data_IF_986329513248
#
_entry.id   IF_986329513248
#
_cell.length_a   1.000
_cell.length_b   1.000
_cell.length_c   1.000
_cell.angle_alpha   90.00
_cell.angle_beta   90.00
_cell.angle_gamma   90.00
#
_symmetry.space_group_name_H-M   'P 1'
#
loop_
_entity.id
_entity.type
_entity.pdbx_description
1 polymer ?
#
# COMPACT_ATOMS: atom_id res chain seq x y z
N UNK A 1 26.93 24.24 29.52
CA UNK A 1 27.87 23.65 27.97
C UNK A 1 27.87 22.29 28.09
N UNK A 2 26.98 21.56 29.07
CA UNK A 2 26.32 20.46 29.28
C UNK A 2 25.58 19.32 28.22
N UNK A 3 24.49 20.33 28.13
CA UNK A 3 23.36 20.19 27.11
C UNK A 3 23.91 20.15 25.81
N UNK A 4 24.66 20.24 24.72
CA UNK A 4 24.91 20.59 23.42
C UNK A 4 25.54 19.15 23.23
N UNK A 5 25.87 18.34 24.06
CA UNK A 5 26.94 16.96 24.16
C UNK A 5 25.89 16.03 23.72
N UNK A 6 24.77 15.92 24.02
CA UNK A 6 23.53 15.07 24.07
C UNK A 6 22.96 15.29 22.66
N UNK A 7 22.72 15.82 22.03
CA UNK A 7 22.04 15.91 21.05
C UNK A 7 22.90 15.63 19.68
N UNK A 8 24.35 15.47 19.52
CA UNK A 8 24.90 14.78 18.61
C UNK A 8 25.28 13.35 18.36
N UNK A 9 24.52 12.82 19.74
CA UNK A 9 25.10 10.69 19.73
C UNK A 9 23.20 10.51 18.97
N UNK A 10 22.95 10.59 18.61
CA UNK A 10 21.35 10.22 18.33
C UNK A 10 21.20 9.68 16.51
N UNK A 11 22.31 10.58 16.00
CA UNK A 11 22.16 10.11 14.59
C UNK A 11 22.57 8.97 13.89
N UNK A 12 22.99 8.18 14.46
CA UNK A 12 23.81 7.13 13.92
C UNK A 12 23.10 5.41 14.23
N UNK A 13 22.33 5.24 12.99
CA UNK A 13 21.87 3.54 13.09
C UNK A 13 20.77 3.29 12.38
N UNK A 14 20.03 4.46 12.04
CA UNK A 14 18.99 3.95 10.96
C UNK A 14 19.94 2.79 9.55
N UNK A 15 20.35 1.44 9.72
CA UNK A 15 20.11 0.76 8.73
C UNK A 15 19.15 0.37 8.39
N UNK A 16 18.38 1.27 7.65
CA UNK A 16 17.21 0.46 7.20
C UNK A 16 17.73 -0.27 6.10
N UNK A 17 17.35 -2.00 6.57
CA UNK A 17 17.18 -3.23 5.74
C UNK A 17 16.63 -2.46 4.27
N UNK A 18 17.18 -2.06 3.74
CA UNK A 18 16.78 -1.84 1.79
C UNK A 18 16.05 -3.29 1.68
N UNK A 19 14.89 -3.19 1.86
CA UNK A 19 14.14 -4.38 0.80
C UNK A 19 13.93 -4.32 -0.40
N UNK A 20 15.18 -5.02 -1.40
CA UNK A 20 15.37 -4.95 -2.92
C UNK A 20 13.85 -4.72 -3.55
N UNK A 21 13.59 -3.62 -3.80
CA UNK A 21 12.47 -2.97 -4.61
C UNK A 21 12.85 -3.20 -5.91
N UNK A 22 12.00 -3.87 -7.23
CA UNK A 22 12.79 -3.78 -8.41
C UNK A 22 11.51 -3.36 -9.15
N UNK A 23 12.13 -2.58 -10.07
CA UNK A 23 10.89 -2.32 -10.94
C UNK A 23 10.94 -3.29 -12.38
N UNK A 24 9.98 -3.50 -13.07
CA UNK A 24 9.81 -4.70 -14.04
C UNK A 24 8.68 -3.74 -15.39
N UNK A 25 9.00 -3.98 -16.31
CA UNK A 25 8.27 -3.16 -17.46
C UNK A 25 7.43 -3.73 -17.89
N UNK A 26 7.22 -5.24 -17.86
CA UNK A 26 6.63 -6.62 -18.75
C UNK A 26 6.69 -7.47 -17.57
N UNK A 27 5.87 -8.06 -17.81
CA UNK A 27 6.07 -9.83 -16.29
C UNK A 27 6.40 -10.81 -17.31
N UNK A 28 5.88 -10.67 -18.45
CA UNK A 28 6.08 -11.73 -19.40
C UNK A 28 7.18 -11.67 -20.12
N UNK A 29 8.02 -10.59 -20.63
CA UNK A 29 9.50 -10.24 -20.83
C UNK A 29 10.94 -10.14 -19.80
N UNK A 30 9.90 -9.87 -18.65
CA UNK A 30 10.80 -9.97 -17.15
C UNK A 30 10.53 -11.14 -15.99
N UNK A 31 10.10 -12.23 -16.54
CA UNK A 31 10.16 -12.95 -16.06
C UNK A 31 10.75 -14.02 -15.02
N UNK A 32 12.23 -13.77 -15.27
CA UNK A 32 14.04 -14.06 -14.36
C UNK A 32 14.27 -12.63 -13.76
N UNK A 33 14.25 -12.90 -12.76
CA UNK A 33 15.01 -11.81 -12.01
C UNK A 33 15.49 -11.87 -10.58
N UNK A 34 16.23 -10.86 -10.13
CA UNK A 34 17.22 -11.58 -8.94
C UNK A 34 16.72 -10.50 -7.70
N UNK A 35 16.30 -11.09 -6.79
CA UNK A 35 16.42 -10.18 -5.31
C UNK A 35 17.09 -10.45 -4.49
N UNK A 36 17.80 -9.77 -3.78
CA UNK A 36 18.72 -9.61 -2.70
C UNK A 36 20.31 -10.88 -3.53
N UNK A 37 20.42 -11.97 -2.83
CA UNK A 37 20.78 -13.15 -3.18
C UNK A 37 20.40 -14.45 -3.42
N UNK A 38 18.79 -14.17 -4.33
CA UNK A 38 18.26 -14.96 -4.76
C UNK A 38 17.53 -15.09 -5.85
N UNK A 39 17.53 -15.61 -7.17
CA UNK A 39 16.70 -15.33 -8.76
C UNK A 39 15.95 -16.52 -8.17
N UNK A 40 14.74 -15.67 -9.27
CA UNK A 40 13.27 -16.12 -9.58
C UNK A 40 13.28 -16.40 -10.84
N UNK A 41 12.29 -17.54 -11.26
CA UNK A 41 12.03 -17.79 -12.55
C UNK A 41 10.63 -18.37 -12.88
N UNK A 42 9.69 -16.95 -12.83
CA UNK A 42 8.03 -17.30 -12.67
C UNK A 42 7.91 -17.49 -14.22
N UNK A 43 8.49 -17.74 -15.08
CA UNK A 43 8.04 -17.77 -16.57
C UNK A 43 7.00 -18.65 -17.20
N UNK A 44 7.45 -19.93 -16.17
CA UNK A 44 6.14 -21.18 -16.70
C UNK A 44 5.08 -21.28 -15.79
N UNK A 45 5.22 -20.03 -14.90
CA UNK A 45 3.89 -19.46 -14.61
C UNK A 45 3.14 -18.99 -15.34
N UNK A 46 3.49 -17.74 -15.88
CA UNK A 46 2.99 -16.51 -17.00
C UNK A 46 2.89 -17.17 -17.88
N UNK A 47 3.74 -18.29 -18.59
CA UNK A 47 3.74 -18.83 -19.83
C UNK A 47 2.61 -20.37 -19.70
N UNK A 48 2.07 -20.71 -18.22
CA UNK A 48 1.10 -21.83 -18.33
C UNK A 48 -0.35 -22.00 -18.64
N UNK A 49 -0.89 -20.87 -18.66
CA UNK A 49 -1.88 -20.19 -19.25
C UNK A 49 -1.67 -19.35 -20.59
N UNK A 50 -2.47 -20.33 -21.89
CA UNK A 50 -2.24 -19.05 -22.92
C UNK A 50 -3.37 -18.39 -22.96
N UNK A 51 -4.04 -18.34 -22.12
CA UNK A 51 -5.37 -17.05 -22.48
C UNK A 51 -5.13 -16.15 -20.83
N UNK A 52 -6.17 -15.85 -20.25
CA UNK A 52 -6.49 -15.37 -18.98
C UNK A 52 -7.05 -16.17 -17.78
N UNK A 53 -6.00 -15.77 -16.55
CA UNK A 53 -6.83 -16.20 -15.69
C UNK A 53 -7.82 -16.10 -14.92
N UNK A 54 -9.00 -16.65 -14.37
CA UNK A 54 -9.92 -16.28 -14.19
C UNK A 54 -10.08 -17.03 -12.29
N UNK A 55 -10.66 -16.31 -11.85
CA UNK A 55 -10.52 -16.39 -10.16
C UNK A 55 -12.40 -15.81 -9.61
N UNK A 56 -12.71 -16.45 -9.46
CA UNK A 56 -14.32 -16.21 -9.37
C UNK A 56 -14.94 -16.34 -7.92
N UNK A 57 -15.79 -16.25 -7.26
CA UNK A 57 -16.48 -16.29 -5.80
C UNK A 57 -17.84 -15.66 -5.88
N UNK A 58 -18.71 -16.48 -5.01
CA UNK A 58 -20.33 -16.13 -5.58
C UNK A 58 -20.04 -15.84 -3.94
N UNK A 59 -21.11 -14.52 -3.26
CA UNK A 59 -21.65 -14.18 -2.02
C UNK A 59 -23.17 -14.39 -2.57
N UNK A 60 -23.83 -15.10 -1.25
CA UNK A 60 -25.06 -15.41 -1.24
C UNK A 60 -25.65 -14.01 -0.57
N UNK A 61 -26.49 -12.93 -1.43
CA UNK A 61 -27.11 -11.70 -1.38
C UNK A 61 -28.87 -11.87 -1.21
N UNK A 62 -29.24 -12.52 -0.38
CA UNK A 62 -31.08 -12.89 -0.65
C UNK A 62 -32.07 -11.58 -0.73
N UNK A 63 -32.37 -11.50 -2.11
CA UNK A 63 -32.50 -13.04 -2.52
C UNK A 63 -31.83 -12.97 -3.83
N UNK A 64 -30.41 -12.47 -4.06
CA UNK A 64 -29.63 -12.95 -4.86
C UNK A 64 -28.37 -13.41 -4.81
N UNK A 65 -27.58 -13.58 -5.68
CA UNK A 65 -25.95 -14.07 -5.65
C UNK A 65 -25.36 -12.90 -6.58
N UNK A 66 -24.85 -12.14 -5.62
CA UNK A 66 -23.20 -11.45 -6.07
C UNK A 66 -21.95 -12.28 -6.71
N UNK A 67 -22.10 -11.98 -7.83
CA UNK A 67 -20.91 -12.51 -8.42
C UNK A 67 -19.53 -12.13 -8.37
N UNK A 68 -18.74 -12.14 -7.78
CA UNK A 68 -16.99 -11.18 -8.63
C UNK A 68 -15.84 -12.43 -9.35
N UNK A 69 -15.85 -11.50 -10.17
CA UNK A 69 -15.05 -12.85 -11.25
C UNK A 69 -13.91 -11.50 -11.56
N UNK A 70 -12.58 -11.93 -11.40
CA UNK A 70 -11.45 -11.41 -11.70
C UNK A 70 -11.05 -11.86 -12.75
N UNK A 71 -10.49 -11.29 -13.97
CA UNK A 71 -9.74 -11.68 -15.33
C UNK A 71 -8.28 -11.17 -15.21
N UNK A 72 -7.50 -11.82 -14.94
CA UNK A 72 -6.17 -11.49 -14.94
C UNK A 72 -5.23 -12.12 -15.76
N UNK A 73 -4.52 -11.11 -16.62
CA UNK A 73 -3.84 -11.21 -17.79
C UNK A 73 -2.29 -10.59 -17.49
N UNK A 74 -0.96 -11.75 -17.57
CA UNK A 74 0.18 -11.43 -16.98
C UNK A 74 0.86 -11.08 -18.46
N UNK A 75 0.30 -11.66 -19.71
CA UNK A 75 1.45 -11.15 -21.22
C UNK A 75 0.80 -10.18 -21.77
N UNK A 76 0.13 -9.16 -21.06
CA UNK A 76 -0.31 -7.93 -21.53
C UNK A 76 -2.01 -7.48 -21.36
N UNK A 77 -2.66 -6.77 -22.26
CA UNK A 77 -3.66 -6.26 -21.74
C UNK A 77 -4.93 -7.08 -22.42
N UNK A 78 -6.10 -7.08 -21.73
CA UNK A 78 -6.93 -8.38 -21.96
C UNK A 78 -7.76 -7.70 -22.86
N UNK A 79 -8.52 -8.51 -23.59
CA UNK A 79 -9.09 -8.29 -25.17
C UNK A 79 -10.28 -8.04 -24.78
N UNK A 80 -10.94 -6.58 -25.46
CA UNK A 80 -11.91 -6.80 -25.35
C UNK A 80 -13.30 -7.60 -26.12
N UNK A 81 -14.29 -7.92 -25.33
CA UNK A 81 -15.66 -9.08 -26.13
C UNK A 81 -16.57 -7.87 -26.96
N UNK A 82 -16.46 -8.29 -28.54
CA UNK A 82 -17.33 -7.07 -29.46
C UNK A 82 -18.69 -7.37 -28.82
N UNK A 83 -18.82 -8.80 -28.15
CA UNK A 83 -20.27 -8.87 -27.92
C UNK A 83 -20.85 -8.46 -26.09
N UNK A 84 -20.29 -8.09 -25.65
CA UNK A 84 -20.25 -7.58 -24.91
C UNK A 84 -20.16 -5.97 -25.03
N UNK A 85 -21.01 -4.81 -24.04
CA UNK A 85 -21.18 -3.72 -24.00
C UNK A 85 -19.62 -3.21 -23.33
N UNK A 86 -19.27 -1.89 -23.76
CA UNK A 86 -18.30 -1.15 -23.60
C UNK A 86 -18.19 -1.06 -21.95
N UNK A 87 -19.66 -0.62 -21.64
CA UNK A 87 -19.82 -0.05 -19.81
C UNK A 87 -19.70 -1.39 -18.85
N UNK A 88 -19.96 -3.01 -19.63
CA UNK A 88 -20.07 -3.71 -18.58
C UNK A 88 -18.81 -4.42 -18.72
N UNK A 89 -17.92 -4.33 -19.38
CA UNK A 89 -16.22 -4.80 -19.92
C UNK A 89 -15.09 -3.64 -19.12
N UNK A 90 -13.87 -4.02 -18.81
CA UNK A 90 -12.89 -3.17 -18.00
C UNK A 90 -12.48 -2.36 -19.90
N UNK A 91 -12.13 -1.12 -19.16
CA UNK A 91 -11.19 -0.77 -20.85
C UNK A 91 -10.29 -1.20 -21.53
N UNK A 92 -9.88 -0.51 -22.97
CA UNK A 92 -8.98 -1.28 -23.31
C UNK A 92 -7.39 -0.62 -22.32
N UNK A 93 -6.36 -1.67 -22.31
CA UNK A 93 -5.27 -1.45 -21.75
C UNK A 93 -5.39 -2.28 -20.07
N UNK A 94 -6.51 -2.40 -19.80
CA UNK A 94 -6.71 -3.56 -18.50
C UNK A 94 -5.82 -4.85 -18.58
N UNK A 95 -4.77 -5.14 -17.67
CA UNK A 95 -4.71 -6.15 -17.33
C UNK A 95 -4.79 -7.10 -16.36
N UNK A 96 -5.67 -6.44 -15.33
CA UNK A 96 -6.11 -7.08 -14.64
C UNK A 96 -7.88 -6.62 -14.59
N UNK A 97 -8.99 -7.09 -14.71
CA UNK A 97 -10.34 -6.20 -14.42
C UNK A 97 -10.90 -7.24 -13.32
N UNK A 98 -11.32 -6.64 -12.52
CA UNK A 98 -12.84 -6.88 -11.95
C UNK A 98 -13.99 -6.69 -12.34
N UNK A 99 -15.29 -7.85 -12.51
CA UNK A 99 -16.47 -7.51 -12.61
C UNK A 99 -17.47 -8.16 -11.36
N UNK A 100 -18.39 -6.98 -10.95
CA UNK A 100 -19.00 -7.50 -9.47
C UNK A 100 -20.28 -7.71 -10.49
N UNK A 101 -21.00 -8.88 -10.81
CA UNK A 101 -22.77 -8.87 -10.97
C UNK A 101 -23.42 -9.92 -10.28
N UNK A 102 -24.83 -9.52 -10.27
CA UNK A 102 -25.76 -9.94 -9.45
C UNK A 102 -26.37 -10.96 -10.23
N UNK A 103 -26.55 -12.11 -9.49
CA UNK A 103 -28.01 -12.86 -10.19
C UNK A 103 -29.10 -13.25 -9.28
N UNK A 104 -30.14 -13.57 -9.93
CA UNK A 104 -31.04 -14.22 -8.91
C UNK A 104 -31.11 -15.66 -8.78
N UNK A 105 -31.69 -16.33 -8.22
CA UNK A 105 -31.10 -17.77 -7.72
C UNK A 105 -32.36 -18.81 -8.44
N UNK A 106 -33.29 -18.06 -8.88
CA UNK A 106 -34.68 -19.20 -9.49
C UNK A 106 -35.20 -18.92 -10.68
N UNK A 107 -34.12 -17.81 -11.28
CA UNK A 107 -34.46 -17.53 -12.93
C UNK A 107 -33.19 -17.73 -13.70
N UNK A 108 -33.47 -17.64 -15.04
CA UNK A 108 -32.00 -18.21 -16.07
C UNK A 108 -32.27 -16.76 -16.77
N UNK A 109 -32.36 -15.60 -15.94
CA UNK A 109 -31.64 -14.11 -16.10
C UNK A 109 -30.50 -14.10 -16.19
N UNK A 110 -30.21 -13.40 -17.33
CA UNK A 110 -28.61 -13.13 -17.47
C UNK A 110 -28.17 -11.98 -16.57
N UNK A 111 -27.02 -11.89 -15.77
CA UNK A 111 -26.40 -11.82 -14.59
C UNK A 111 -25.90 -10.15 -15.53
N UNK A 112 -26.68 -9.50 -13.99
CA UNK A 112 -26.67 -7.73 -14.32
C UNK A 112 -25.12 -7.28 -13.19
N UNK A 113 -24.78 -6.93 -14.68
CA UNK A 113 -23.28 -6.18 -13.83
C UNK A 113 -23.83 -4.86 -13.23
N UNK A 114 -23.11 -5.06 -11.83
CA UNK A 114 -23.10 -3.67 -10.45
C UNK A 114 -22.06 -3.18 -10.97
N UNK A 115 -20.50 -2.87 -11.18
CA UNK A 115 -19.13 -2.96 -11.38
C UNK A 115 -18.35 -3.45 -11.90
N UNK A 116 -17.76 -2.34 -12.66
CA UNK A 116 -16.48 -2.75 -13.70
C UNK A 116 -15.27 -2.25 -12.87
N UNK A 117 -14.23 -3.00 -12.52
CA UNK A 117 -12.38 -2.00 -11.96
C UNK A 117 -12.16 -2.68 -12.70
N UNK A 118 -11.09 -1.27 -13.33
CA UNK A 118 -9.52 -1.91 -14.14
C UNK A 118 -9.02 -1.83 -12.80
N UNK A 119 -8.52 -3.28 -12.61
CA UNK A 119 -7.31 -3.26 -11.11
C UNK A 119 -6.09 -2.79 -11.35
N UNK A 120 -5.15 -2.91 -13.00
CA UNK A 120 -4.13 -2.71 -13.11
C UNK A 120 -3.95 -2.74 -14.62
N UNK A 121 -3.15 -1.89 -15.21
CA UNK A 121 -3.04 -1.82 -16.42
C UNK A 121 -2.51 -0.66 -16.92
N UNK A 122 -1.71 -0.71 -18.45
CA UNK A 122 -1.92 0.89 -19.13
C UNK A 122 -2.76 1.13 -19.47
N UNK A 123 -3.63 1.96 -18.86
CA UNK A 123 -5.05 2.36 -19.25
C UNK A 123 -5.17 3.43 -19.89
N UNK A 124 -5.67 3.62 -21.41
CA UNK A 124 -5.61 4.76 -21.99
C UNK A 124 -7.19 5.43 -21.79
N UNK A 125 -7.60 5.87 -20.67
CA UNK A 125 -8.73 6.67 -20.75
C UNK A 125 -8.64 8.20 -21.03
N UNK A 126 -9.38 8.34 -23.02
CA UNK A 126 -8.92 9.52 -23.55
C UNK A 126 -10.34 10.32 -22.58
N UNK A 127 -9.44 11.27 -22.08
CA UNK A 127 -10.16 12.29 -21.09
C UNK A 127 -10.80 12.92 -22.46
N UNK A 128 -12.15 12.75 -21.97
CA UNK A 128 -13.61 13.52 -22.63
C UNK A 128 -13.55 14.94 -22.09
N UNK A 129 -12.93 15.76 -22.66
CA UNK A 129 -13.02 17.35 -22.87
C UNK A 129 -13.52 18.29 -21.78
N UNK A 130 -12.54 18.38 -20.87
CA UNK A 130 -12.35 19.81 -20.13
C UNK A 130 -12.69 19.41 -18.75
N UNK A 131 -13.41 18.22 -18.25
CA UNK A 131 -12.92 18.16 -16.74
C UNK A 131 -11.96 18.60 -16.09
N UNK A 132 -11.48 19.79 -15.28
CA UNK A 132 -10.24 19.34 -14.39
C UNK A 132 -10.48 18.54 -13.05
N UNK A 133 -10.64 17.25 -13.39
CA UNK A 133 -10.79 16.79 -12.44
C UNK A 133 -9.30 15.95 -11.93
N UNK A 134 -8.75 16.27 -10.75
CA UNK A 134 -7.56 15.83 -10.79
C UNK A 134 -6.90 14.69 -10.93
N UNK A 135 -5.68 14.79 -11.72
CA UNK A 135 -4.28 13.44 -11.33
C UNK A 135 -4.76 12.29 -11.78
N UNK A 136 -5.39 11.54 -12.89
CA UNK A 136 -6.00 10.45 -13.20
C UNK A 136 -4.41 10.18 -13.73
N UNK A 137 -3.38 9.08 -13.14
CA UNK A 137 -1.86 9.17 -13.80
C UNK A 137 -2.32 7.42 -14.25
N UNK A 138 -2.86 7.26 -15.40
CA UNK A 138 -2.42 5.64 -15.57
C UNK A 138 -1.19 5.65 -16.06
N UNK A 139 -0.91 4.07 -15.74
CA UNK A 139 0.65 3.88 -16.12
C UNK A 139 0.84 2.91 -15.19
N UNK A 140 0.76 1.51 -16.28
CA UNK A 140 1.49 -0.11 -15.46
C UNK A 140 2.68 0.15 -14.92
N UNK A 141 2.97 0.07 -13.27
CA UNK A 141 4.04 -0.16 -12.76
C UNK A 141 3.93 -1.28 -12.26
N UNK A 142 5.27 -1.83 -12.59
CA UNK A 142 4.90 -3.40 -11.77
C UNK A 142 6.64 -3.20 -10.91
N UNK A 143 6.25 -3.69 -9.69
CA UNK A 143 7.03 -3.85 -8.48
C UNK A 143 7.37 -5.11 -7.58
N UNK A 144 8.21 -5.74 -8.10
CA UNK A 144 8.90 -7.08 -6.93
C UNK A 144 9.65 -6.82 -6.05
N UNK A 145 9.06 -7.42 -4.90
CA UNK A 145 9.57 -7.61 -3.42
C UNK A 145 9.71 -8.70 -2.51
N UNK A 146 10.61 -9.52 -2.09
CA UNK A 146 10.60 -10.51 -1.49
C UNK A 146 10.84 -10.01 0.31
N UNK A 147 9.69 -10.74 0.62
CA UNK A 147 9.72 -10.53 2.06
C UNK A 147 9.18 -11.79 2.89
N UNK A 148 9.58 -12.35 3.97
CA UNK A 148 8.92 -12.94 5.03
C UNK A 148 8.52 -14.90 4.35
N UNK A 149 9.52 -15.21 2.94
CA UNK A 149 9.51 -16.32 2.33
C UNK A 149 8.38 -16.37 1.56
N UNK A 150 7.83 -14.72 1.17
CA UNK A 150 6.60 -14.18 0.23
C UNK A 150 7.41 -13.81 -0.48
N UNK A 151 7.50 -13.85 -1.88
CA UNK A 151 7.41 -13.07 -3.38
C UNK A 151 5.84 -12.15 -3.57
N UNK A 152 6.23 -10.74 -3.30
CA UNK A 152 5.38 -9.87 -3.81
C UNK A 152 5.16 -9.47 -5.35
N UNK A 153 4.74 -9.69 -6.55
CA UNK A 153 4.75 -9.25 -7.12
C UNK A 153 3.14 -8.14 -7.78
N UNK A 154 3.51 -6.79 -7.60
CA UNK A 154 2.58 -5.82 -7.74
C UNK A 154 2.93 -5.09 -8.51
N UNK A 155 1.12 -4.72 -9.37
CA UNK A 155 0.62 -3.97 -10.64
C UNK A 155 0.06 -3.16 -10.03
N UNK A 156 0.60 -1.88 -10.66
CA UNK A 156 -0.30 -0.99 -10.27
C UNK A 156 -1.04 -0.58 -11.26
N UNK A 157 -2.13 0.22 -11.52
CA UNK A 157 -3.31 0.61 -12.23
C UNK A 157 -3.43 1.81 -12.55
N UNK A 158 -3.08 2.88 -11.34
CA UNK A 158 -3.76 4.59 -11.61
C UNK A 158 -4.81 4.37 -10.66
N UNK A 159 -5.77 5.35 -11.13
CA UNK A 159 -6.55 5.74 -9.97
C UNK A 159 -8.34 5.19 -10.59
N UNK A 160 -8.82 4.97 -9.59
CA UNK A 160 -10.20 5.04 -9.52
C UNK A 160 -11.26 5.20 -8.62
N UNK A 161 -12.20 5.92 -9.22
CA UNK A 161 -13.30 6.71 -7.97
C UNK A 161 -12.38 7.23 -7.01
N UNK A 162 -11.62 7.77 -6.84
CA UNK A 162 -10.84 8.23 -6.36
C UNK A 162 -10.09 7.28 -5.52
N UNK A 163 -9.72 6.03 -6.15
CA UNK A 163 -9.08 5.59 -4.63
C UNK A 163 -7.87 4.63 -6.06
N UNK A 164 -6.61 4.97 -5.59
CA UNK A 164 -5.30 4.03 -6.05
C UNK A 164 -5.66 2.32 -6.20
N UNK A 165 -5.77 2.01 -7.65
CA UNK A 165 -5.58 0.69 -7.43
C UNK A 165 -4.66 -0.27 -7.57
N UNK A 166 -4.22 -0.82 -7.18
CA UNK A 166 -3.16 -1.84 -7.66
C UNK A 166 -3.37 -3.36 -6.49
N UNK A 167 -3.30 -4.26 -7.96
CA UNK A 167 -2.69 -5.55 -7.59
C UNK A 167 -1.58 -6.03 -7.00
N UNK A 168 -1.62 -7.13 -6.05
CA UNK A 168 -0.73 -7.83 -5.43
C UNK A 168 -0.97 -9.33 -5.39
N UNK A 169 0.33 -9.99 -6.34
CA UNK A 169 0.29 -10.90 -6.70
C UNK A 169 1.27 -11.59 -5.10
N UNK A 170 0.78 -12.82 -4.63
CA UNK A 170 1.71 -13.27 -3.44
C UNK A 170 2.29 -14.49 -4.13
N UNK A 171 2.97 -14.73 -4.46
CA UNK A 171 3.85 -16.24 -4.74
C UNK A 171 4.23 -16.60 -3.53
N UNK A 172 4.09 -17.66 -3.15
CA UNK A 172 4.28 -18.30 -1.73
C UNK A 172 4.96 -19.78 -2.52
N UNK A 173 6.31 -20.21 -2.25
CA UNK A 173 6.97 -21.36 -2.31
C UNK A 173 6.58 -22.45 -2.07
N UNK A 174 6.20 -23.16 -2.50
CA UNK A 174 5.80 -24.74 -1.97
C UNK A 174 6.34 -25.66 -3.36
N UNK A 175 7.10 -26.79 -3.08
CA UNK A 175 7.39 -27.34 -3.90
C UNK A 175 7.15 -28.63 -4.04
N UNK A 176 6.11 -29.01 -3.67
CA UNK A 176 5.24 -30.14 -3.38
C UNK A 176 3.72 -29.65 -4.30
N UNK A 177 3.61 -29.13 -4.37
CA UNK A 177 2.41 -28.15 -5.49
C UNK A 177 2.34 -28.92 -6.92
N UNK A 178 1.57 -29.95 -7.44
CA UNK A 178 1.49 -30.24 -8.73
C UNK A 178 0.74 -28.75 -9.59
N UNK A 179 1.65 -28.75 -10.89
CA UNK A 179 1.55 -27.56 -11.75
C UNK A 179 0.50 -27.72 -12.48
N UNK A 180 0.19 -26.82 -13.24
CA UNK A 180 0.04 -25.29 -13.28
C UNK A 180 -0.98 -25.31 -12.08
N UNK A 181 -0.52 -24.29 -11.24
CA UNK A 181 -1.40 -23.66 -10.04
C UNK A 181 -2.37 -22.99 -10.70
N UNK A 182 -3.52 -22.28 -9.74
CA UNK A 182 -4.67 -21.02 -10.39
C UNK A 182 -4.19 -20.01 -9.26
N UNK A 183 -4.17 -19.31 -9.51
CA UNK A 183 -4.31 -18.16 -8.26
C UNK A 183 -5.70 -17.97 -7.31
N UNK A 184 -5.52 -17.71 -6.30
CA UNK A 184 -6.74 -17.34 -5.56
C UNK A 184 -6.89 -15.97 -4.72
N UNK A 185 -8.00 -15.47 -4.27
CA UNK A 185 -8.75 -14.63 -3.93
C UNK A 185 -8.12 -14.30 -2.27
N UNK A 186 -7.48 -13.49 -2.06
CA UNK A 186 -7.13 -13.64 -0.53
C UNK A 186 -8.03 -12.06 0.16
N UNK A 187 -8.16 -11.11 0.08
CA UNK A 187 -8.85 -9.77 0.14
C UNK A 187 -8.54 -8.90 -0.90
N UNK A 188 -9.81 -7.77 -0.70
CA UNK A 188 -9.44 -6.48 -1.36
C UNK A 188 -10.12 -5.68 -0.01
N UNK A 189 -9.12 -4.23 -0.68
CA UNK A 189 -9.43 -3.09 0.69
C UNK A 189 -8.74 -1.78 0.16
N UNK A 190 -9.67 -0.76 0.33
CA UNK A 190 -9.25 0.19 -0.53
C UNK A 190 -8.06 0.14 -1.93
N UNK A 191 -8.80 -0.06 -2.70
CA UNK A 191 -7.88 -0.14 -4.19
C UNK A 191 -6.83 -1.40 -4.50
N UNK A 192 -6.64 -1.98 -3.14
CA UNK A 192 -5.66 -2.89 -3.02
C UNK A 192 -6.51 -4.43 -3.23
N UNK A 193 -6.27 -4.76 -4.36
CA UNK A 193 -6.20 -6.03 -4.32
C UNK A 193 -5.59 -7.53 -4.52
N UNK A 194 -5.72 -8.59 -3.17
CA UNK A 194 -4.66 -9.32 -2.86
C UNK A 194 -4.95 -10.54 -3.68
N UNK A 195 -3.72 -11.53 -4.21
CA UNK A 195 -4.15 -12.79 -4.51
C UNK A 195 -2.83 -13.46 -4.33
N UNK A 196 -2.95 -15.06 -3.95
CA UNK A 196 -2.44 -15.99 -3.15
C UNK A 196 -2.08 -16.98 -4.41
N UNK A 197 -0.93 -17.17 -4.68
CA UNK A 197 -0.64 -18.20 -6.00
C UNK A 197 0.84 -19.07 -5.12
N UNK A 198 0.37 -20.01 -5.13
CA UNK A 198 1.37 -21.24 -4.63
C UNK A 198 1.77 -21.95 -5.75
N UNK A 199 2.94 -22.03 -5.90
CA UNK A 199 3.97 -22.51 -7.21
C UNK A 199 5.33 -22.84 -6.56
N UNK A 200 5.92 -23.83 -6.95
CA UNK A 200 7.10 -24.18 -6.97
C UNK A 200 8.03 -22.96 -7.61
N UNK A 201 8.12 -22.28 -8.19
CA UNK A 201 9.04 -21.47 -9.06
C UNK A 201 8.92 -20.19 -8.78
N UNK A 202 8.24 -19.93 -7.10
CA UNK A 202 8.33 -19.10 -6.27
C UNK A 202 9.46 -19.23 -5.62
N UNK A 203 9.49 -20.49 -4.79
CA UNK A 203 11.08 -20.66 -4.43
C UNK A 203 12.46 -20.08 -5.26
N UNK A 204 12.65 -19.49 -4.53
CA UNK A 204 14.41 -18.41 -4.58
C UNK A 204 15.49 -19.72 -4.73
N UNK A 205 16.24 -19.55 -5.92
CA UNK A 205 17.51 -20.31 -5.91
C UNK A 205 18.52 -19.72 -5.55
N UNK A 206 19.58 -19.92 -4.77
CA UNK A 206 20.35 -19.34 -3.86
C UNK A 206 21.40 -18.95 -5.15
N UNK A 207 21.80 -17.65 -5.37
CA UNK A 207 23.08 -17.07 -6.49
C UNK A 207 24.53 -17.53 -5.55
N UNK A 208 25.17 -18.45 -5.35
CA UNK A 208 25.71 -19.16 -5.26
C UNK A 208 27.09 -18.61 -6.02
N UNK A 209 28.24 -17.26 -5.33
CA UNK A 209 28.69 -16.96 -6.25
C UNK A 209 29.92 -17.93 -6.39
N UNK A 210 30.51 -18.53 -7.47
CA UNK A 210 31.43 -18.82 -7.47
C UNK A 210 33.09 -18.51 -6.84
N UNK A 211 33.34 -18.80 -5.83
CA UNK A 211 34.32 -18.81 -5.23
C UNK A 211 35.77 -19.26 -6.34
N UNK A 212 36.45 -18.89 -6.85
CA UNK A 212 37.43 -19.36 -7.59
C UNK A 212 38.33 -20.79 -6.95
N UNK A 213 37.89 -21.98 -6.54
CA UNK A 213 38.85 -22.95 -6.33
C UNK A 213 39.19 -23.55 -7.66
N UNK A 214 39.99 -23.51 -8.36
CA UNK A 214 40.63 -24.12 -9.19
C UNK A 214 42.06 -24.07 -8.81
N UNK A 215 42.37 -25.00 -8.08
CA UNK A 215 44.15 -25.69 -8.10
C UNK A 215 43.62 -27.28 -8.52
N UNK A 216 43.39 -27.71 -9.67
CA UNK A 216 42.97 -28.85 -10.04
C UNK A 216 44.69 -29.26 -10.65
N UNK A 217 45.19 -30.16 -10.24
CA UNK A 217 46.25 -31.29 -10.32
C UNK A 217 45.64 -32.36 -10.97
N UNK A 218 46.25 -32.66 -12.26
CA UNK A 218 45.60 -33.83 -12.99
C UNK A 218 46.86 -34.83 -12.48
N UNK A 219 45.77 -36.28 -11.77
CA UNK A 219 46.70 -37.48 -12.31
C UNK A 219 45.50 -38.34 -12.76
N UNK A 220 46.00 -38.85 -13.87
CA UNK A 220 45.43 -39.60 -14.24
C UNK A 220 46.65 -41.08 -14.70
N UNK A 221 45.72 -42.21 -14.34
CA UNK A 221 46.07 -43.42 -14.30
C UNK A 221 45.05 -44.15 -14.61
N UNK A 222 44.50 -45.34 -15.28
CA UNK A 222 44.08 -46.61 -15.75
C UNK A 222 43.21 -47.06 -14.92
N UNK A 223 42.04 -47.36 -15.79
CA UNK A 223 40.74 -48.60 -14.98
C UNK A 223 41.57 -49.89 -15.41
N UNK A 224 40.73 -51.05 -14.51
CA UNK A 224 40.44 -52.60 -15.12
C UNK A 224 39.10 -53.02 -14.08
N UNK A 225 38.18 -53.53 -15.10
CA UNK A 225 36.83 -53.85 -13.94
C UNK A 225 37.05 -55.57 -13.95
N UNK A 226 36.06 -55.71 -12.55
CA UNK A 226 35.42 -56.83 -12.33
C UNK A 226 35.97 -57.93 -11.45
N UNK A 227 35.60 -58.94 -11.13
CA UNK A 227 34.87 -59.35 -9.52
C UNK A 227 34.86 -60.34 -9.31
N UNK A 228 34.88 -61.06 -7.69
CA UNK A 228 34.70 -62.17 -6.90
C UNK A 228 34.18 -62.09 -5.54
N UNK A 229 33.31 -62.78 -5.14
CA UNK A 229 32.82 -63.36 -4.04
C UNK A 229 33.30 -63.46 -2.56
N UNK A 230 32.51 -63.27 -1.63
CA UNK A 230 33.14 -63.26 0.25
C UNK A 230 33.07 -64.80 0.73
N UNK A 231 33.50 -65.73 1.39
CA UNK A 231 33.23 -64.75 3.08
C UNK A 231 34.10 -65.15 4.32
N UNK A 232 33.83 -64.94 5.20
CA UNK A 232 34.52 -65.40 6.41
C UNK A 232 35.63 -64.96 7.28
N UNK A 233 35.77 -64.58 8.45
CA UNK A 233 35.65 -65.11 9.92
C UNK A 233 35.91 -64.47 10.91
N UNK A 234 35.23 -63.93 11.88
CA UNK A 234 35.76 -64.16 13.26
C UNK A 234 36.46 -63.10 13.90
N UNK A 235 36.33 -62.25 14.78
CA UNK A 235 37.50 -61.61 16.16
C UNK A 235 36.36 -60.59 16.64
N UNK A 236 36.76 -60.50 18.32
CA UNK A 236 35.64 -60.22 19.11
C UNK A 236 35.38 -58.67 19.63
N UNK A 237 35.16 -58.18 20.61
CA UNK A 237 34.55 -57.02 21.39
C UNK A 237 35.53 -55.95 21.50
N UNK A 238 36.03 -54.88 21.09
CA UNK A 238 36.63 -54.16 22.09
C UNK A 238 35.85 -53.05 22.11
N UNK A 239 35.74 -52.67 23.37
CA UNK A 239 35.11 -51.47 24.43
C UNK A 239 35.89 -50.57 23.84
N UNK A 240 34.90 -49.53 23.19
CA UNK A 240 35.23 -48.03 23.56
C UNK A 240 34.15 -47.12 23.67
N UNK A 241 33.72 -46.73 25.18
CA UNK A 241 33.14 -45.83 25.13
C UNK A 241 33.20 -44.34 24.10
N UNK A 242 32.00 -44.13 24.06
CA UNK A 242 31.78 -42.48 23.25
C UNK A 242 32.20 -41.34 23.99
N UNK A 243 32.82 -40.26 24.03
CA UNK A 243 33.20 -39.00 24.34
C UNK A 243 31.69 -38.41 23.91
N UNK A 244 31.16 -37.86 25.16
CA UNK A 244 30.21 -36.89 24.74
C UNK A 244 30.54 -35.41 24.15
N UNK A 245 30.04 -35.46 23.06
CA UNK A 245 30.52 -33.86 22.61
C UNK A 245 29.23 -33.41 21.51
N UNK A 246 28.26 -32.95 23.02
CA UNK A 246 27.06 -32.66 22.45
C UNK A 246 27.70 -31.07 22.22
N UNK A 247 27.98 -30.50 20.76
CA UNK A 247 28.62 -29.00 20.78
C UNK A 247 26.55 -29.05 20.45
N UNK A 248 26.04 -28.75 21.30
CA UNK A 248 24.69 -27.89 21.71
C UNK A 248 24.85 -26.69 20.57
N UNK A 249 24.24 -27.22 19.30
CA UNK A 249 23.64 -26.00 18.31
C UNK A 249 22.52 -25.17 18.72
N UNK A 250 23.08 -24.02 19.26
CA UNK A 250 22.65 -22.69 19.50
C UNK A 250 21.31 -22.89 18.32
N UNK A 251 20.54 -22.53 18.67
CA UNK A 251 18.79 -22.66 17.52
C UNK A 251 19.33 -20.60 17.13
N UNK A 252 19.34 -20.20 16.23
CA UNK A 252 19.55 -18.81 15.67
C UNK A 252 17.97 -18.39 16.04
N UNK A 253 17.25 -18.68 16.46
CA UNK A 253 16.12 -17.95 16.54
C UNK A 253 15.74 -17.33 18.06
N UNK A 254 16.57 -17.69 18.90
CA UNK A 254 16.57 -16.39 20.67
C UNK A 254 17.50 -15.49 20.10
N UNK A 255 18.03 -15.18 18.88
CA UNK A 255 18.61 -13.99 18.90
C UNK A 255 18.39 -13.18 17.82
N UNK A 256 17.24 -13.88 16.79
CA UNK A 256 15.75 -12.56 16.16
C UNK A 256 14.52 -12.29 17.42
N UNK A 257 14.16 -13.07 18.42
CA UNK A 257 13.23 -12.53 18.90
C UNK A 257 13.51 -11.41 19.71
N UNK A 258 14.97 -11.19 20.68
CA UNK A 258 15.65 -9.74 20.90
C UNK A 258 15.40 -8.62 20.61
N UNK A 259 15.38 -8.29 19.14
CA UNK A 259 16.05 -7.15 18.66
C UNK A 259 14.76 -6.79 18.05
N UNK A 260 13.12 -7.60 17.94
CA UNK A 260 12.01 -6.89 17.68
C UNK A 260 11.37 -6.55 18.75
N UNK A 261 11.51 -6.64 20.61
CA UNK A 261 11.06 -5.64 21.65
C UNK A 261 11.85 -5.17 21.74
N UNK A 262 13.30 -4.72 21.31
CA UNK A 262 13.70 -3.34 21.40
C UNK A 262 13.60 -2.53 20.20
N UNK A 263 13.50 -2.78 19.13
CA UNK A 263 12.65 -1.76 17.74
C UNK A 263 11.27 -1.91 18.74
N UNK A 264 10.53 -1.85 18.94
CA UNK A 264 8.98 -1.69 19.42
C UNK A 264 9.24 -0.49 20.38
N UNK A 265 10.24 -0.70 21.34
CA UNK A 265 10.31 -0.25 22.57
C UNK A 265 11.16 1.42 21.89
N UNK A 266 12.12 1.51 20.95
CA UNK A 266 12.38 2.70 19.97
C UNK A 266 11.73 3.48 19.65
N UNK A 267 10.52 2.68 18.81
CA UNK A 267 9.65 3.39 17.92
C UNK A 267 8.17 4.05 19.05
N UNK A 268 7.94 3.42 19.71
CA UNK A 268 6.99 4.18 20.73
C UNK A 268 7.38 5.12 21.52
N UNK A 269 8.87 5.11 22.32
CA UNK A 269 9.80 6.26 22.70
C UNK A 269 9.76 7.54 21.28
N UNK A 270 9.62 7.21 20.11
CA UNK A 270 10.10 8.18 19.28
C UNK A 270 8.44 8.84 18.99
N UNK A 271 7.43 8.16 18.93
CA UNK A 271 6.49 8.37 18.75
C UNK A 271 6.15 9.45 19.51
N UNK A 272 6.06 9.06 21.18
CA UNK A 272 5.51 9.55 22.38
C UNK A 272 6.37 11.03 22.33
N UNK A 273 8.10 11.38 22.04
CA UNK A 273 8.13 12.96 21.99
C UNK A 273 7.72 13.38 20.84
N UNK A 274 7.19 12.85 19.65
CA UNK A 274 6.82 14.29 18.72
C UNK A 274 5.13 14.56 18.94
N UNK A 275 4.26 13.03 20.03
CA UNK A 275 3.41 13.44 20.39
C UNK A 275 3.60 14.98 21.23
N UNK A 276 4.54 14.67 22.08
CA UNK A 276 4.47 15.74 23.33
C UNK A 276 4.53 17.08 22.50
N UNK A 277 5.97 17.08 21.26
CA UNK A 277 5.88 18.27 21.02
C UNK A 277 4.95 18.71 19.82
N UNK A 278 4.24 17.83 19.55
CA UNK A 278 2.80 18.78 18.79
C UNK A 278 1.84 19.29 19.92
N UNK A 279 1.59 18.39 20.84
CA UNK A 279 0.66 18.96 21.70
C UNK A 279 1.58 20.37 22.51
N UNK A 280 2.60 20.30 23.06
CA UNK A 280 3.31 21.50 23.23
C UNK A 280 3.08 22.72 22.03
N UNK A 281 3.08 22.51 20.94
CA UNK A 281 3.06 23.48 20.06
C UNK A 281 1.44 23.93 20.34
N UNK A 282 0.47 22.91 19.85
CA UNK A 282 -0.78 23.22 19.97
C UNK A 282 -1.73 23.91 21.72
N UNK A 283 -0.76 23.08 22.27
CA UNK A 283 -1.18 23.57 23.62
C UNK A 283 -0.35 24.52 24.30
N UNK A 284 0.39 24.95 24.43
CA UNK A 284 1.50 25.88 24.88
C UNK A 284 1.56 26.03 26.71
N UNK A 285 1.98 25.42 27.28
CA UNK A 285 1.79 25.61 28.65
C UNK A 285 1.75 27.30 29.21
N UNK A 286 1.37 27.37 29.82
CA UNK A 286 1.14 29.22 30.98
C UNK A 286 2.30 29.97 30.56
N UNK A 287 3.77 28.84 31.55
CA UNK A 287 4.84 29.79 31.21
C UNK A 287 5.56 29.75 30.30
N UNK A 288 5.27 29.00 28.71
CA UNK A 288 5.84 29.13 27.57
C UNK A 288 5.07 29.93 26.71
N UNK A 289 4.01 30.08 26.77
CA UNK A 289 3.10 31.49 26.37
C UNK A 289 3.61 32.55 27.20
N UNK A 290 4.08 32.73 28.22
CA UNK A 290 4.50 34.31 28.60
C UNK A 290 6.02 34.54 28.46
N UNK A 291 7.09 33.67 28.04
CA UNK A 291 8.28 33.72 27.79
C UNK A 291 8.15 34.10 25.94
N UNK A 292 7.24 33.57 25.62
CA UNK A 292 7.59 33.64 23.63
C UNK A 292 6.75 35.00 24.04
N UNK A 293 5.57 35.61 24.40
CA UNK A 293 5.24 36.79 24.04
C UNK A 293 6.19 38.02 24.41
N UNK A 294 6.63 37.57 26.33
CA UNK A 294 7.87 38.54 26.25
C UNK A 294 8.37 38.77 25.41
N UNK A 295 9.44 37.51 24.77
CA UNK A 295 10.68 37.76 24.00
C UNK A 295 10.15 38.22 22.51
N UNK A 296 9.13 38.03 22.04
CA UNK A 296 7.99 38.93 21.08
C UNK A 296 7.83 40.22 20.94
N UNK A 297 7.72 40.89 22.38
CA UNK A 297 7.54 42.47 22.38
C UNK A 297 8.39 42.85 22.61
N UNK A 298 9.78 41.93 23.25
CA UNK A 298 11.27 42.79 23.16
C UNK A 298 11.82 42.98 22.03
N UNK A 299 11.20 41.96 20.68
CA UNK A 299 12.03 42.13 19.20
C UNK A 299 11.04 41.83 18.28
N UNK A 300 10.25 43.16 18.12
CA UNK A 300 9.03 43.58 17.06
C UNK A 300 9.38 43.36 15.83
N UNK A 301 10.64 43.03 15.83
CA UNK A 301 11.59 42.88 14.03
C UNK A 301 11.12 41.30 13.43
N UNK A 302 11.18 40.56 14.70
CA UNK A 302 10.60 38.88 14.39
C UNK A 302 8.89 38.98 13.72
N UNK A 303 8.11 40.18 14.31
CA UNK A 303 6.83 39.96 13.59
C UNK A 303 6.66 40.68 12.52
N UNK A 304 7.85 41.57 12.05
CA UNK A 304 7.43 42.49 10.72
C UNK A 304 7.51 40.95 9.56
N UNK A 305 7.11 40.01 9.36
CA UNK A 305 6.25 39.30 8.54
C UNK A 305 5.48 40.45 7.27
N UNK A 306 6.32 41.49 6.58
CA UNK A 306 4.95 42.16 5.64
C UNK A 306 3.95 41.12 5.38
N UNK A 307 3.13 41.27 6.23
CA UNK A 307 1.66 40.96 5.60
C UNK A 307 1.31 42.29 4.52
N UNK A 308 1.41 41.54 3.20
CA UNK A 308 1.28 42.38 1.78
C UNK A 308 0.18 42.53 2.15
N UNK A 309 -0.10 44.01 1.77
CA UNK A 309 -1.50 44.20 0.80
C UNK A 309 -2.28 43.38 0.22
N UNK A 310 -1.98 42.15 -0.38
CA UNK A 310 -2.64 41.29 -0.90
C UNK A 310 -3.44 40.27 0.02
N UNK A 311 -3.01 40.05 0.88
CA UNK A 311 -3.15 38.85 1.94
C UNK A 311 -4.41 39.54 2.55
N UNK A 312 -4.35 40.79 2.95
CA UNK A 312 -5.46 41.67 3.25
C UNK A 312 -6.79 41.80 2.26
N UNK A 313 -6.26 41.78 1.42
CA UNK A 313 -7.14 42.08 0.26
C UNK A 313 -8.27 40.25 -0.18
N UNK A 314 -7.52 39.42 0.23
CA UNK A 314 -7.40 37.81 -0.44
C UNK A 314 -8.66 37.56 0.71
N UNK A 315 -8.57 38.20 2.12
CA UNK A 315 -8.89 37.47 3.14
C UNK A 315 -10.72 38.85 3.19
N UNK A 316 -10.51 40.03 2.87
CA UNK A 316 -11.97 40.27 2.33
C UNK A 316 -12.71 40.10 1.18
N UNK A 317 -11.77 39.47 0.03
CA UNK A 317 -12.41 38.30 -1.03
C UNK A 317 -13.02 37.67 -0.98
N UNK A 318 -12.23 36.27 -0.09
CA UNK A 318 -12.57 34.70 1.06
C UNK A 318 -14.58 35.33 1.22
N UNK A 319 -14.51 36.79 1.86
CA UNK A 319 -15.91 36.59 2.48
C UNK A 319 -17.24 36.72 1.90
N UNK A 320 -16.91 37.59 0.28
CA UNK A 320 -17.70 37.62 -0.54
C UNK A 320 -18.16 36.69 -1.51
N UNK A 321 -18.02 35.59 -1.58
CA UNK A 321 -17.74 34.25 -2.50
C UNK A 321 -18.69 33.17 -1.87
N UNK A 322 -19.45 33.20 -0.80
CA UNK A 322 -20.44 32.42 -0.19
C UNK A 322 -21.72 33.58 -0.78
N UNK A 323 -22.19 33.76 -1.62
CA UNK A 323 -23.62 33.75 -2.15
C UNK A 323 -23.16 33.88 -3.66
N UNK A 324 -23.80 32.64 -4.32
CA UNK A 324 -23.71 32.41 -6.01
C UNK A 324 -24.50 31.46 -6.18
N UNK A 325 -24.88 30.27 -5.28
CA UNK A 325 -25.53 28.93 -5.98
C UNK A 325 -26.57 28.13 -5.22
N UNK A 326 -26.92 28.65 -4.05
CA UNK A 326 -28.35 28.56 -3.88
C UNK A 326 -29.20 29.35 -4.30
N UNK A 327 -30.10 28.26 -5.35
CA UNK A 327 -31.33 29.39 -5.88
C UNK A 327 -31.94 28.53 -4.60
N UNK A 328 -32.55 29.49 -4.06
CA UNK A 328 -34.00 29.94 -3.05
C UNK A 328 -35.01 29.27 -3.54
N UNK A 329 -35.44 28.39 -3.76
CA UNK A 329 -37.06 27.84 -4.77
C UNK A 329 -38.11 28.39 -3.23
N UNK A 330 -38.19 29.49 -3.91
CA UNK A 330 -39.41 30.55 -3.50
C UNK A 330 -40.59 29.78 -3.93
N UNK A 331 -40.84 29.14 -2.54
CA UNK A 331 -42.19 28.46 -2.51
C UNK A 331 -43.19 29.77 -2.52
N UNK A 332 -44.19 29.70 -3.81
CA UNK A 332 -44.84 30.67 -3.87
C UNK A 332 -45.94 30.17 -2.54
N UNK A 333 -46.03 31.04 -1.48
CA UNK A 333 -47.33 30.83 -0.66
C UNK A 333 -48.35 31.80 -0.80
N UNK A 334 -49.57 30.56 -1.45
CA UNK A 334 -50.80 30.46 -2.24
C UNK A 334 -51.31 32.08 -0.88
N UNK A 335 -52.23 32.79 -1.90
CA UNK A 335 -52.98 33.77 -1.60
C UNK A 335 -54.26 33.39 -0.55
N UNK A 336 -54.32 33.23 0.80
CA UNK A 336 -55.21 33.61 1.72
C UNK A 336 -54.75 33.08 2.77
N UNK A 337 -54.52 34.61 3.83
CA UNK A 337 -54.76 34.50 5.44
C UNK A 337 -54.41 35.89 5.68
N UNK A 338 -55.39 36.46 5.99
CA UNK A 338 -55.55 37.80 6.83
C UNK A 338 -54.36 38.54 7.35
N UNK A 339 -54.15 39.86 6.81
CA UNK A 339 -53.65 41.22 7.85
C UNK A 339 -54.21 41.31 9.10
N UNK A 340 -52.55 40.56 9.70
CA UNK A 340 -52.34 40.87 11.11
C UNK A 340 -50.68 41.66 11.24
N UNK A 341 -50.73 42.79 11.59
CA UNK A 341 -49.72 43.72 11.38
C UNK A 341 -48.45 43.10 12.35
N UNK A 342 -47.56 42.26 12.15
CA UNK A 342 -46.06 41.73 12.87
C UNK A 342 -45.39 42.53 12.60
N UNK A 343 -45.67 44.46 12.86
CA UNK A 343 -44.54 45.11 13.86
C UNK A 343 -43.01 43.99 14.11
N UNK A 344 -42.09 43.58 13.27
CA UNK A 344 -40.74 43.73 13.71
C UNK A 344 -40.38 44.52 14.62
N UNK A 345 -40.16 44.45 16.00
CA UNK A 345 -39.22 45.41 16.40
C UNK A 345 -37.63 45.50 15.71
N UNK A 346 -37.67 46.55 14.75
CA UNK A 346 -36.02 46.72 14.62
C UNK A 346 -35.24 47.37 15.74
N UNK A 347 -34.55 46.53 15.50
CA UNK A 347 -32.90 46.70 17.05
C UNK A 347 -32.44 48.38 16.54
N UNK A 348 -32.23 49.42 16.87
CA UNK A 348 -31.73 50.41 16.23
C UNK A 348 -29.81 49.91 15.84
N UNK A 349 -29.74 50.31 14.71
CA UNK A 349 -28.79 49.94 14.11
C UNK A 349 -27.48 51.20 14.80
N UNK A 350 -25.96 50.33 15.46
CA UNK A 350 -25.21 50.78 16.39
C UNK A 350 -24.90 52.18 15.55
N UNK A 351 -24.87 53.28 15.79
CA UNK A 351 -24.60 54.07 15.60
C UNK A 351 -23.26 54.28 16.23
N UNK A 352 -22.02 54.76 14.80
CA UNK A 352 -20.77 54.72 15.64
C UNK A 352 -20.71 55.95 16.33
N UNK A 353 -20.89 55.41 17.57
CA UNK A 353 -20.01 56.90 18.58
C UNK A 353 -18.87 56.45 19.89
N UNK A 354 -17.53 57.26 19.01
CA UNK A 354 -16.52 57.06 19.68
C UNK A 354 -16.33 57.66 21.10
N UNK A 355 -17.10 56.86 21.91
CA UNK A 355 -16.59 56.89 23.52
C UNK A 355 -16.21 55.70 24.14
N UNK A 356 -14.90 55.54 25.10
CA UNK A 356 -14.86 54.34 25.68
C UNK A 356 -15.86 54.72 27.11
N UNK A 357 -16.43 53.50 27.01
CA UNK A 357 -16.90 53.56 28.56
C UNK A 357 -15.89 52.00 29.11
N UNK A 358 -15.08 51.90 29.80
CA UNK A 358 -14.88 51.03 31.12
C UNK A 358 -16.38 50.05 31.53
N UNK A 359 -16.24 48.53 31.05
CA UNK A 359 -17.15 47.86 31.96
C UNK A 359 -16.18 46.76 32.93
N UNK A 360 -16.94 47.14 34.08
CA UNK A 360 -16.20 46.74 35.40
C UNK A 360 -16.56 45.49 35.73
N UNK A 361 -15.53 44.87 36.77
CA UNK A 361 -15.74 43.79 37.22
C UNK A 361 -17.34 43.84 37.90
N UNK A 362 -17.65 42.15 38.37
CA UNK A 362 -18.75 42.41 39.35
C UNK A 362 -17.56 40.98 40.20
N UNK A 363 -18.41 41.04 41.51
CA UNK A 363 -18.10 40.15 42.34
C UNK A 363 -18.55 38.89 42.62
#
# INVERSE_FOLDING_TARGET
MILAAALLALCWSLAAAAADVRSLDSLAEHCRFSLGNQRFNLCPVFEANEGNWVVEYEVPTPPTFTKTSYTISLRGALQKNEGVPDHEQCPDGSWICMITSNRRLFEEEDPRVLQVIPVAGELSLKHRDGSRYHDYFPGLNITADFRRDVLHVRLHGGYYVYQHQKADLQFICDQDVEEPTNPITSWAWNGTHTFSWRTKHACGETVVTPTTSSEQTPTSDSGVPEPTSPPEENGPPDDSEPPDNEQNLIDPDVLAGRSRRSMMTIFICSASVVAILVYALYFPPRRLQHLVTSYVKTHPSLLRARVGERVLVRWADEDFVLDGGEEDVMVNADEQFDALDEQIPLKPSPRRSSVLTNYGSAR
#
